data_IF_660852551584
#
_entry.id   IF_660852551584
#
_cell.length_a   1.000
_cell.length_b   1.000
_cell.length_c   1.000
_cell.angle_alpha   90.00
_cell.angle_beta   90.00
_cell.angle_gamma   90.00
#
_symmetry.space_group_name_H-M   'P 1'
#
loop_
_entity.id
_entity.type
_entity.pdbx_description
1 polymer ?
#
# COMPACT_ATOMS: atom_id res chain seq x y z
N UNK A 1 13.52 -33.10 -36.00
CA UNK A 1 13.79 -32.87 -34.69
C UNK A 1 14.02 -31.80 -34.33
N UNK A 2 15.21 -31.24 -34.49
CA UNK A 2 15.23 -29.50 -34.13
C UNK A 2 14.05 -28.55 -34.49
N UNK A 3 14.09 -28.94 -35.45
CA UNK A 3 12.80 -27.41 -35.57
C UNK A 3 11.86 -27.25 -34.91
N UNK A 4 11.16 -29.03 -34.61
CA UNK A 4 9.94 -28.85 -33.96
C UNK A 4 10.36 -27.99 -32.32
N UNK A 5 11.62 -28.25 -31.92
CA UNK A 5 12.07 -28.59 -30.35
C UNK A 5 12.17 -27.00 -30.60
N UNK A 6 12.69 -25.67 -31.87
CA UNK A 6 12.90 -24.43 -31.44
C UNK A 6 11.70 -24.00 -31.57
N UNK A 7 10.42 -24.46 -32.05
CA UNK A 7 9.27 -24.18 -32.26
C UNK A 7 8.55 -23.47 -30.71
N UNK A 8 8.94 -24.85 -29.98
CA UNK A 8 8.46 -25.01 -28.80
C UNK A 8 8.82 -24.39 -28.10
N UNK A 9 10.10 -23.88 -27.55
CA UNK A 9 10.92 -23.31 -26.87
C UNK A 9 10.49 -21.77 -27.15
N UNK A 10 10.11 -21.60 -28.50
CA UNK A 10 9.54 -20.16 -28.65
C UNK A 10 8.29 -19.88 -28.24
N UNK A 11 7.58 -20.82 -28.28
CA UNK A 11 6.40 -20.65 -27.67
C UNK A 11 6.23 -20.15 -26.44
N UNK A 12 6.83 -21.95 -25.26
CA UNK A 12 7.04 -21.44 -24.09
C UNK A 12 7.80 -20.10 -23.29
N UNK A 13 8.82 -19.28 -24.55
CA UNK A 13 9.24 -18.18 -24.12
C UNK A 13 8.05 -17.02 -24.79
N UNK A 14 7.10 -17.02 -25.44
CA UNK A 14 6.00 -16.32 -25.58
C UNK A 14 4.96 -16.31 -24.75
N UNK A 15 4.59 -17.67 -24.12
CA UNK A 15 3.80 -17.63 -23.21
C UNK A 15 4.12 -16.76 -22.02
N UNK A 16 5.65 -17.09 -21.28
CA UNK A 16 6.11 -16.36 -20.49
C UNK A 16 6.03 -15.34 -20.21
N UNK A 17 6.51 -14.84 -21.60
CA UNK A 17 6.54 -12.98 -22.08
C UNK A 17 5.22 -12.44 -21.69
N UNK A 18 3.68 -13.29 -22.46
CA UNK A 18 2.84 -12.72 -22.23
C UNK A 18 1.94 -12.61 -21.17
N UNK A 19 2.69 -14.11 -20.40
CA UNK A 19 1.87 -14.01 -18.26
C UNK A 19 3.19 -13.06 -17.85
N UNK A 20 4.14 -12.56 -18.17
CA UNK A 20 5.05 -11.60 -17.50
C UNK A 20 4.42 -10.32 -17.52
N UNK A 21 3.97 -10.15 -18.80
CA UNK A 21 3.11 -8.55 -19.35
C UNK A 21 1.63 -8.45 -18.59
N UNK A 22 1.04 -9.83 -18.68
CA UNK A 22 -0.48 -10.04 -18.10
C UNK A 22 -0.10 -9.61 -16.61
N UNK A 23 0.94 -10.68 -15.72
CA UNK A 23 1.58 -10.28 -14.37
C UNK A 23 1.71 -8.79 -14.29
N UNK A 24 2.22 -7.70 -15.02
CA UNK A 24 2.61 -6.60 -14.95
C UNK A 24 1.80 -5.29 -15.95
N UNK A 25 0.55 -5.99 -15.98
CA UNK A 25 -0.42 -5.14 -16.27
C UNK A 25 -1.06 -4.40 -15.27
N UNK A 26 -1.08 -2.90 -15.56
CA UNK A 26 -2.02 -2.17 -13.99
C UNK A 26 -2.79 -2.43 -13.95
N UNK A 27 -4.15 -2.89 -14.64
CA UNK A 27 -5.15 -3.79 -14.17
C UNK A 27 -5.26 -4.89 -13.24
N UNK A 28 -4.06 -6.06 -13.56
CA UNK A 28 -3.79 -7.29 -12.80
C UNK A 28 -3.12 -6.74 -11.91
N UNK A 29 -2.40 -6.09 -11.38
CA UNK A 29 -1.65 -5.44 -10.23
C UNK A 29 -2.90 -4.88 -8.90
N UNK A 30 -3.70 -3.65 -10.01
CA UNK A 30 -4.55 -3.27 -8.97
C UNK A 30 -5.66 -4.43 -8.58
N UNK A 31 -6.04 -5.07 -9.50
CA UNK A 31 -7.00 -6.27 -9.01
C UNK A 31 -6.26 -7.67 -8.02
N UNK A 32 -5.83 -7.71 -8.06
CA UNK A 32 -4.80 -8.91 -7.12
C UNK A 32 -4.49 -7.84 -5.58
N UNK A 33 -4.07 -6.39 -5.71
CA UNK A 33 -3.87 -5.96 -4.50
C UNK A 33 -5.00 -5.90 -3.56
N UNK A 34 -6.15 -5.56 -4.46
CA UNK A 34 -7.32 -5.22 -4.00
C UNK A 34 -8.12 -6.38 -3.61
N UNK A 35 -7.95 -7.38 -4.00
CA UNK A 35 -8.35 -8.68 -3.50
C UNK A 35 -7.82 -8.94 -2.26
N UNK A 36 -5.80 -9.46 -2.38
CA UNK A 36 -5.10 -9.26 -0.79
C UNK A 36 -5.49 -8.53 -0.30
N UNK A 37 -6.00 -7.29 -0.03
CA UNK A 37 -5.94 -6.22 0.87
C UNK A 37 -7.31 -6.81 1.62
N UNK A 38 -8.29 -7.13 1.38
CA UNK A 38 -9.49 -7.35 1.70
C UNK A 38 -9.46 -8.51 3.33
N UNK A 39 -10.31 -8.60 4.06
CA UNK A 39 -9.99 -8.64 5.70
C UNK A 39 -9.77 -7.95 7.02
N UNK A 40 -9.55 -8.44 7.87
CA UNK A 40 -9.40 -7.64 9.33
C UNK A 40 -7.80 -7.84 9.35
N UNK A 41 -7.28 -6.37 9.80
CA UNK A 41 -6.24 -5.75 9.99
C UNK A 41 -5.88 -5.52 11.40
N UNK A 42 -4.77 -5.68 12.28
CA UNK A 42 -4.89 -5.31 12.98
C UNK A 42 -3.61 -4.96 13.31
N UNK A 43 -3.31 -3.53 13.65
CA UNK A 43 -2.10 -2.57 13.94
C UNK A 43 -0.88 -3.29 14.63
N UNK A 44 0.09 -3.52 13.76
CA UNK A 44 1.47 -3.76 14.96
C UNK A 44 2.51 -2.94 15.21
N UNK A 45 2.84 -1.80 14.49
CA UNK A 45 3.57 -1.07 14.65
C UNK A 45 4.15 0.24 13.09
N UNK A 46 5.48 1.05 13.75
CA UNK A 46 6.03 1.95 12.60
C UNK A 46 6.89 2.05 12.54
N UNK A 47 7.53 2.21 11.47
CA UNK A 47 8.60 1.97 11.12
C UNK A 47 9.58 2.97 10.57
N UNK A 48 10.49 3.99 10.84
CA UNK A 48 10.70 5.13 9.79
C UNK A 48 11.90 4.40 8.75
N UNK A 49 11.55 4.46 7.70
CA UNK A 49 12.00 4.17 6.63
C UNK A 49 13.81 5.47 6.96
N UNK A 50 14.51 5.01 7.02
CA UNK A 50 16.42 5.79 6.91
C UNK A 50 15.56 7.31 6.30
N UNK A 51 16.31 7.99 7.75
CA UNK A 51 16.90 9.61 7.20
C UNK A 51 17.66 10.00 8.15
N UNK A 52 18.43 10.28 7.78
CA UNK A 52 19.99 10.69 8.30
C UNK A 52 19.86 11.38 9.41
N UNK A 53 18.72 11.62 9.99
CA UNK A 53 18.37 12.28 10.98
C UNK A 53 18.14 11.40 12.46
N UNK A 54 19.19 11.15 13.11
CA UNK A 54 19.21 10.68 14.34
C UNK A 54 18.33 12.40 15.91
N UNK A 55 16.96 12.17 15.14
CA UNK A 55 16.11 12.85 15.97
C UNK A 55 15.03 12.00 16.72
N UNK A 56 15.93 12.21 18.18
CA UNK A 56 14.68 11.64 19.22
C UNK A 56 13.78 12.54 19.13
N UNK A 57 13.43 13.64 18.98
CA UNK A 57 11.87 13.98 18.94
C UNK A 57 11.01 13.30 17.45
N UNK A 58 12.12 12.80 16.25
CA UNK A 58 10.98 11.62 15.31
C UNK A 58 11.04 10.48 15.74
N UNK A 59 11.84 9.96 16.90
CA UNK A 59 11.15 8.64 17.69
C UNK A 59 10.30 8.94 18.58
N UNK A 60 10.39 10.08 19.40
CA UNK A 60 9.73 10.47 20.55
C UNK A 60 7.67 10.41 19.72
N UNK A 61 7.86 11.64 18.52
CA UNK A 61 6.69 11.34 17.83
C UNK A 61 6.41 10.03 17.53
N UNK A 62 6.86 9.15 16.63
CA UNK A 62 6.68 7.52 16.13
C UNK A 62 5.93 6.80 17.25
N UNK A 63 6.77 6.67 18.25
CA UNK A 63 6.42 5.98 19.52
C UNK A 63 4.93 6.80 20.40
N UNK A 64 4.87 8.23 20.45
CA UNK A 64 3.38 8.71 20.52
C UNK A 64 2.26 8.03 19.68
N UNK A 65 2.77 8.10 18.82
CA UNK A 65 1.67 7.83 17.65
C UNK A 65 1.35 6.29 17.22
N UNK A 66 2.47 5.33 17.78
CA UNK A 66 2.24 4.03 17.42
C UNK A 66 1.22 3.90 19.02
N UNK A 67 2.12 4.43 19.85
CA UNK A 67 0.97 4.19 21.20
C UNK A 67 -0.44 4.44 21.23
N UNK A 68 -0.95 5.39 20.56
CA UNK A 68 -2.07 6.36 20.03
C UNK A 68 -3.14 5.36 18.95
N UNK A 69 -2.06 3.88 18.51
CA UNK A 69 -2.38 3.16 17.76
C UNK A 69 -3.12 1.54 18.32
N UNK A 70 -2.59 1.22 19.57
CA UNK A 70 -2.42 -0.07 19.78
C UNK A 70 -3.73 -0.72 19.65
N UNK A 71 -4.91 0.11 19.57
CA UNK A 71 -6.47 -0.72 19.51
C UNK A 71 -6.69 -0.46 17.88
N UNK A 72 -5.99 -0.18 16.95
CA UNK A 72 -6.31 0.15 15.59
C UNK A 72 -6.27 -1.25 15.51
N UNK A 73 -8.46 -1.02 14.71
CA UNK A 73 -7.90 -2.03 13.64
C UNK A 73 -8.60 -1.97 12.83
N UNK A 74 -8.32 -2.31 11.59
CA UNK A 74 -8.90 -1.76 9.79
C UNK A 74 -9.67 -3.32 9.32
N UNK A 75 -10.77 -2.85 8.90
CA UNK A 75 -11.67 -4.05 7.88
C UNK A 75 -11.91 -3.53 6.88
N UNK A 76 -11.01 -4.27 5.04
CA UNK A 76 -11.55 -3.76 4.12
C UNK A 76 -12.66 -5.34 3.91
N UNK A 77 -13.60 -4.89 2.92
CA UNK A 77 -14.81 -5.55 2.48
C UNK A 77 -14.95 -5.36 1.22
N UNK A 78 -16.03 -6.34 0.73
CA UNK A 78 -16.46 -6.02 -0.70
C UNK A 78 -18.23 -6.50 -0.16
N UNK A 79 -19.01 -5.40 -1.15
CA UNK A 79 -20.03 -5.29 -0.49
C UNK A 79 -20.82 -4.86 -2.16
N UNK A 80 -21.77 -5.92 -3.07
CA UNK A 80 -22.34 -5.44 -4.16
C UNK A 80 -21.59 -5.19 -5.03
N UNK A 81 -20.50 -5.67 -5.50
CA UNK A 81 -19.01 -5.02 -6.02
C UNK A 81 -18.64 -3.95 -5.72
N UNK A 82 -18.99 -3.66 -4.57
CA UNK A 82 -18.34 -1.82 -4.26
C UNK A 82 -17.02 -2.89 -2.81
N UNK A 83 -16.43 -1.35 -2.80
CA UNK A 83 -15.08 -1.46 -2.01
C UNK A 83 -15.27 -0.84 -0.83
N UNK A 84 -15.51 -0.93 0.29
CA UNK A 84 -15.88 -0.74 1.71
C UNK A 84 -14.49 -0.70 3.00
N UNK A 85 -14.61 0.02 3.75
CA UNK A 85 -13.56 0.16 5.22
C UNK A 85 -13.97 0.22 6.06
N UNK A 86 -13.89 -0.57 7.37
CA UNK A 86 -14.54 -0.06 9.02
C UNK A 86 -13.30 -0.21 9.83
N UNK A 87 -12.81 1.03 10.45
CA UNK A 87 -12.08 0.96 11.21
C UNK A 87 -12.51 1.09 12.39
N UNK A 88 -11.76 0.65 13.81
CA UNK A 88 -11.94 0.65 15.37
C UNK A 88 -10.61 1.44 15.83
N UNK A 89 -10.76 2.29 16.79
CA UNK A 89 -9.18 2.73 17.48
C UNK A 89 -9.70 2.92 18.96
N UNK A 90 -9.87 1.87 19.98
CA UNK A 90 -10.82 2.44 21.28
C UNK A 90 -11.39 3.16 21.47
N UNK A 91 -12.70 2.72 20.82
CA UNK A 91 -13.82 3.67 21.00
C UNK A 91 -13.84 4.98 19.35
N UNK A 92 -12.83 5.24 18.84
CA UNK A 92 -13.04 5.72 17.69
C UNK A 92 -13.38 4.91 16.64
N UNK A 93 -14.34 5.12 15.89
CA UNK A 93 -15.20 4.40 14.40
C UNK A 93 -14.89 4.67 13.31
N UNK A 94 -14.80 4.46 12.14
CA UNK A 94 -15.03 5.27 11.20
C UNK A 94 -14.95 4.03 9.60
N UNK A 95 -16.33 4.87 9.15
CA UNK A 95 -16.26 3.82 7.51
C UNK A 95 -16.04 4.68 6.55
N UNK A 96 -15.78 4.01 5.35
CA UNK A 96 -15.85 4.53 4.16
C UNK A 96 -15.91 3.94 2.78
N UNK A 97 -15.22 4.34 1.90
CA UNK A 97 -14.91 3.12 1.14
C UNK A 97 -13.64 3.61 0.35
N UNK A 98 -13.34 2.63 -0.31
CA UNK A 98 -11.32 2.19 -0.23
C UNK A 98 -11.72 2.16 -1.89
N UNK A 99 -10.25 2.32 -2.44
CA UNK A 99 -9.44 2.08 -4.07
C UNK A 99 -8.45 1.82 -3.91
N UNK A 100 -7.83 0.70 -4.65
CA UNK A 100 -6.21 0.60 -5.19
C UNK A 100 -6.09 1.14 -6.36
N UNK A 101 -5.76 2.09 -6.59
CA UNK A 101 -5.11 2.92 -7.85
C UNK A 101 -3.19 2.41 -8.01
N UNK A 102 -2.47 1.96 -9.27
CA UNK A 102 -1.56 1.72 -9.81
C UNK A 102 -0.81 2.64 -10.51
N UNK A 103 0.19 3.63 -10.24
CA UNK A 103 0.86 4.07 -11.07
C UNK A 103 2.29 3.62 -11.67
N UNK A 104 2.73 3.68 -13.02
CA UNK A 104 3.61 3.47 -12.98
C UNK A 104 4.63 4.51 -13.46
N UNK A 105 5.84 3.94 -12.85
CA UNK A 105 7.02 5.22 -13.26
C UNK A 105 8.08 4.00 -13.13
N UNK A 106 8.79 4.61 -14.85
CA UNK A 106 10.15 3.40 -14.96
C UNK A 106 10.02 2.27 -15.24
N UNK A 107 8.73 2.10 -16.06
CA UNK A 107 8.27 0.41 -15.79
C UNK A 107 7.82 -0.52 -14.73
N UNK A 108 7.70 0.63 -13.30
CA UNK A 108 7.79 -0.32 -11.95
C UNK A 108 6.42 0.34 -11.84
N UNK A 109 5.59 -0.85 -11.03
CA UNK A 109 3.73 -0.68 -10.94
C UNK A 109 3.82 0.36 -9.26
N UNK A 110 3.38 0.82 -8.69
CA UNK A 110 3.00 1.60 -7.67
C UNK A 110 1.88 1.22 -7.08
N UNK A 111 1.08 0.37 -6.50
CA UNK A 111 -0.24 0.65 -5.61
C UNK A 111 -0.11 1.53 -4.64
N UNK A 112 -1.25 2.01 -4.85
CA UNK A 112 -2.24 3.01 -4.08
C UNK A 112 -3.47 3.23 -3.19
N UNK A 113 -3.33 3.26 -2.16
CA UNK A 113 -4.43 3.31 -0.90
C UNK A 113 -5.28 4.37 -1.65
N UNK A 114 -6.66 4.68 -1.98
CA UNK A 114 -7.46 5.43 -1.63
C UNK A 114 -8.44 5.71 -0.62
N UNK A 115 -8.84 6.06 -0.14
CA UNK A 115 -9.72 5.57 1.15
C UNK A 115 -10.71 7.09 1.06
N UNK A 116 -12.21 7.10 0.61
CA UNK A 116 -12.82 7.99 0.99
C UNK A 116 -14.46 7.90 2.40
N UNK A 117 -14.02 8.86 3.39
CA UNK A 117 -15.07 8.89 4.48
C UNK A 117 -16.21 9.06 4.18
N UNK A 118 -16.80 7.73 4.72
CA UNK A 118 -19.02 8.05 4.89
C UNK A 118 -19.09 8.63 6.24
N UNK A 119 -18.34 8.04 7.58
CA UNK A 119 -18.60 8.43 8.55
C UNK A 119 -16.74 8.40 9.83
N UNK A 120 -17.18 8.93 10.74
CA UNK A 120 -16.25 9.60 11.69
C UNK A 120 -15.39 10.15 11.90
N UNK A 121 -13.94 10.29 11.66
CA UNK A 121 -12.72 10.96 11.37
C UNK A 121 -11.97 10.52 10.06
N UNK A 122 -11.60 12.07 9.59
CA UNK A 122 -10.79 11.21 8.21
C UNK A 122 -10.02 10.44 8.18
N UNK A 123 -10.42 9.09 7.21
CA UNK A 123 -9.15 8.35 7.63
C UNK A 123 -7.36 8.61 7.20
N UNK A 124 -7.20 9.70 7.12
CA UNK A 124 -5.65 10.07 7.49
C UNK A 124 -5.46 10.72 8.77
N UNK A 125 -6.27 10.96 9.37
CA UNK A 125 -6.30 11.46 10.97
C UNK A 125 -6.30 9.63 12.02
N UNK A 126 -7.59 9.17 11.14
CA UNK A 126 -7.50 7.77 11.59
C UNK A 126 -6.34 6.89 11.39
N UNK A 127 -5.86 6.59 10.48
CA UNK A 127 -4.47 5.81 10.17
C UNK A 127 -3.32 6.22 10.31
N UNK A 128 -2.97 7.66 10.29
CA UNK A 128 -1.52 8.22 10.16
C UNK A 128 -1.31 9.17 11.58
N UNK A 129 -2.60 9.86 12.12
CA UNK A 129 -2.66 11.42 12.50
C UNK A 129 -2.18 12.49 11.18
N UNK A 130 -2.86 12.28 10.21
CA UNK A 130 -2.48 13.30 9.19
C UNK A 130 -3.86 13.44 8.30
N UNK A 131 -4.72 14.64 8.97
CA UNK A 131 -5.46 14.48 8.10
C UNK A 131 -5.52 14.77 6.52
N UNK A 132 -4.63 15.31 5.89
CA UNK A 132 -4.42 15.93 4.47
C UNK A 132 -3.90 14.44 3.77
N UNK A 133 -3.82 13.26 4.01
CA UNK A 133 -2.90 12.62 3.35
C UNK A 133 -3.82 11.53 2.50
N UNK A 134 -5.35 11.82 2.48
CA UNK A 134 -5.91 11.25 1.70
C UNK A 134 -7.24 12.72 1.40
N UNK A 135 -6.97 12.64 -0.29
CA UNK A 135 -7.90 14.24 -0.44
C UNK A 135 -7.71 14.84 -1.63
N UNK A 136 -6.30 14.15 -2.17
CA UNK A 136 -5.86 15.07 -3.49
C UNK A 136 -7.29 14.13 -4.88
N UNK A 137 -6.81 14.35 -5.88
CA UNK A 137 -7.51 13.91 -7.61
C UNK A 137 -7.38 12.50 -7.16
N UNK A 138 -7.74 11.58 -8.26
CA UNK A 138 -7.60 9.66 -8.06
C UNK A 138 -6.24 10.00 -8.25
N UNK A 139 -5.39 8.83 -7.73
CA UNK A 139 -4.31 8.70 -7.97
C UNK A 139 -3.36 9.71 -7.42
N UNK A 140 -3.56 10.49 -6.33
CA UNK A 140 -2.95 11.41 -5.67
C UNK A 140 -2.56 10.82 -4.11
N UNK A 141 -2.98 9.78 -3.65
CA UNK A 141 -2.78 9.89 -2.83
C UNK A 141 -1.24 8.86 -2.19
N UNK A 142 -0.72 9.45 -1.42
CA UNK A 142 0.67 9.49 -1.23
C UNK A 142 1.22 8.23 -0.09
N UNK A 143 -0.31 7.25 0.24
CA UNK A 143 -0.11 6.12 0.51
C UNK A 143 -0.05 4.84 -0.52
N UNK A 144 1.15 4.23 -0.51
CA UNK A 144 1.67 3.40 -0.89
C UNK A 144 1.23 2.18 0.09
N UNK A 145 0.34 0.71 -0.64
CA UNK A 145 0.18 -0.24 -0.05
C UNK A 145 1.00 -1.35 -0.57
N UNK A 146 1.19 -2.28 0.16
CA UNK A 146 1.91 -3.75 -0.11
C UNK A 146 1.44 -4.32 1.03
N UNK A 147 0.85 -6.09 0.31
CA UNK A 147 0.26 -7.23 1.25
C UNK A 147 1.30 -8.47 0.60
N UNK A 148 1.80 -8.42 1.75
CA UNK A 148 3.06 -10.17 2.17
C UNK A 148 1.85 -10.92 2.39
N UNK A 149 1.54 -11.63 2.26
CA UNK A 149 1.01 -13.01 2.85
C UNK A 149 -0.23 -12.22 4.16
N UNK A 150 -0.10 -12.55 5.35
CA UNK A 150 -0.74 -11.90 6.39
C UNK A 150 -0.37 -10.74 7.04
N UNK A 151 0.69 -9.70 6.54
CA UNK A 151 1.02 -8.20 6.45
C UNK A 151 0.90 -7.29 5.47
N UNK A 152 0.35 -6.19 5.97
CA UNK A 152 -0.10 -5.22 5.36
C UNK A 152 0.48 -4.00 5.55
N UNK A 153 1.36 -3.16 4.88
CA UNK A 153 1.96 -2.20 5.08
C UNK A 153 1.45 -1.00 4.24
N UNK A 154 0.84 -0.09 4.71
CA UNK A 154 1.01 1.45 4.76
C UNK A 154 2.09 2.18 4.76
N UNK A 155 2.77 2.86 3.67
CA UNK A 155 3.59 3.51 3.52
C UNK A 155 3.04 5.14 3.48
N UNK A 156 3.43 6.07 4.27
CA UNK A 156 3.59 7.63 3.78
C UNK A 156 4.82 8.22 3.54
N UNK A 157 4.83 9.23 2.71
CA UNK A 157 5.57 10.00 2.29
C UNK A 157 6.67 9.34 1.13
N UNK A 158 6.46 7.93 0.28
CA UNK A 158 6.97 7.39 -1.07
C UNK A 158 6.86 8.27 -1.86
N UNK A 159 6.66 9.54 -1.83
CA UNK A 159 6.24 10.39 -2.91
C UNK A 159 6.89 11.86 -2.93
N UNK A 160 8.55 12.27 -2.91
CA UNK A 160 8.70 13.04 -3.56
C UNK A 160 9.95 12.46 -4.12
N UNK A 161 10.04 12.22 -5.47
CA UNK A 161 10.80 11.53 -6.50
C UNK A 161 12.26 10.42 -6.06
N UNK A 162 12.31 9.52 -6.37
CA UNK A 162 13.79 8.75 -6.75
C UNK A 162 14.45 9.82 -7.31
N UNK A 163 14.95 10.22 -6.64
CA UNK A 163 16.65 11.29 -7.57
C UNK A 163 17.65 10.44 -7.66
N UNK A 164 17.69 10.11 -9.41
CA UNK A 164 18.72 9.29 -9.25
C UNK A 164 20.76 10.28 -8.78
N UNK A 165 21.01 9.32 -8.20
CA UNK A 165 22.24 9.55 -7.95
C UNK A 165 23.25 8.87 -8.75
N UNK A 166 24.67 8.98 -8.94
CA UNK A 166 25.21 8.62 -9.70
C UNK A 166 25.59 6.84 -9.32
N UNK A 167 25.69 6.62 -7.79
CA UNK A 167 25.94 5.07 -7.33
C UNK A 167 24.64 4.25 -7.07
N UNK A 168 23.48 4.60 -7.48
CA UNK A 168 22.20 3.49 -7.88
C UNK A 168 21.14 4.06 -6.89
N UNK A 169 20.02 3.20 -6.32
CA UNK A 169 18.73 3.84 -5.91
C UNK A 169 18.94 3.93 -4.29
N UNK A 170 18.03 5.18 -4.06
CA UNK A 170 18.03 6.00 -2.69
C UNK A 170 16.91 5.76 -1.95
N UNK A 171 16.51 4.47 -1.45
CA UNK A 171 15.50 4.11 -0.12
C UNK A 171 14.68 5.83 0.00
N UNK A 172 13.29 5.59 -0.08
CA UNK A 172 12.84 6.95 0.24
C UNK A 172 12.70 7.14 1.54
N UNK A 173 12.37 8.46 2.00
CA UNK A 173 12.57 8.52 3.30
C UNK A 173 11.10 8.80 3.14
N UNK A 174 10.33 7.52 4.66
CA UNK A 174 9.26 7.23 4.65
C UNK A 174 8.60 6.67 6.10
N UNK A 175 7.22 6.78 6.50
CA UNK A 175 7.05 6.14 7.40
C UNK A 175 6.12 5.23 7.45
N UNK A 176 6.48 4.14 7.52
CA UNK A 176 5.57 2.64 7.14
C UNK A 176 4.94 1.93 8.52
N UNK A 177 3.88 1.83 8.30
CA UNK A 177 2.60 1.35 9.11
C UNK A 177 2.47 -0.28 8.87
N UNK A 178 2.57 -0.51 9.76
CA UNK A 178 2.80 -2.17 9.56
C UNK A 178 1.48 -2.91 10.34
N UNK A 179 0.84 -3.88 9.59
CA UNK A 179 -0.54 -4.45 10.25
C UNK A 179 -0.41 -6.04 10.09
N UNK A 180 -1.44 -6.64 10.73
CA UNK A 180 -1.27 -8.30 10.94
C UNK A 180 -2.66 -8.93 10.49
N UNK A 181 -3.11 -9.25 9.52
CA UNK A 181 -4.11 -10.01 9.23
C UNK A 181 -4.81 -11.14 10.56
N UNK A 182 -5.80 -10.19 11.23
CA UNK A 182 -6.60 -11.12 12.40
C UNK A 182 -7.20 -12.41 11.40
N UNK A 183 -7.35 -13.43 12.02
CA UNK A 183 -7.63 -15.03 11.77
C UNK A 183 -9.20 -14.61 12.05
#
# INVERSE_FOLDING_TARGET
MEYQQRQNEREQLRAAYEEARIKNDRGSVKNRVADEVLGTWQFLGIEVLESDLSNEIVRAAVALDESSRKNLTVRFFEHNGMRFYEGNNGGIRVTGEFSIYVERIAEILYPELGMNQSSGIKPGAFLFNSPGVFGGPPGSSNVLISVQGNQLHLTLGAGVSPSPTPDGWVQSDGIRYSFERSK
#
